data_IF_085119432756
#
_entry.id   IF_085119432756
#
_cell.length_a   1.000
_cell.length_b   1.000
_cell.length_c   1.000
_cell.angle_alpha   90.00
_cell.angle_beta   90.00
_cell.angle_gamma   90.00
#
_symmetry.space_group_name_H-M   'P 1'
#
loop_
_entity.id
_entity.type
_entity.pdbx_description
1 polymer ?
#
# COMPACT_ATOMS: atom_id res chain seq x y z
N UNK A 1 6.11 -4.40 -4.02
CA UNK A 1 7.23 -3.39 -3.91
C UNK A 1 6.72 -2.19 -4.45
N UNK A 2 7.78 -1.26 -4.38
CA UNK A 2 7.71 0.14 -4.90
C UNK A 2 8.87 0.99 -4.74
N UNK A 3 8.27 2.72 -4.79
CA UNK A 3 9.13 3.85 -4.45
C UNK A 3 8.18 4.45 -4.15
N UNK A 4 9.03 5.14 -3.35
CA UNK A 4 8.49 6.64 -2.47
C UNK A 4 9.14 7.76 -2.69
N UNK A 5 8.87 8.89 -2.46
CA UNK A 5 9.90 9.93 -2.43
C UNK A 5 10.50 10.40 -0.95
N UNK A 6 9.88 9.90 0.01
CA UNK A 6 9.79 10.42 1.58
C UNK A 6 10.63 9.39 2.16
N UNK A 7 11.47 10.05 3.46
CA UNK A 7 11.96 8.77 4.20
C UNK A 7 10.99 8.37 5.18
N UNK A 8 10.34 8.99 6.43
CA UNK A 8 9.44 8.16 6.83
C UNK A 8 8.52 7.81 6.25
N UNK A 9 8.19 7.63 5.21
CA UNK A 9 7.44 6.83 4.72
C UNK A 9 7.93 5.36 4.46
N UNK A 10 8.94 5.41 3.94
CA UNK A 10 10.06 5.05 2.86
C UNK A 10 10.36 3.56 4.78
N UNK A 11 10.24 4.28 5.79
CA UNK A 11 10.71 3.64 7.05
C UNK A 11 9.48 2.92 7.61
N UNK A 12 8.31 3.35 7.26
CA UNK A 12 7.24 2.38 7.60
C UNK A 12 6.89 1.32 6.70
N UNK A 13 7.47 1.24 5.40
CA UNK A 13 7.07 0.20 4.41
C UNK A 13 8.39 -0.91 4.44
N UNK A 14 9.61 -0.23 4.88
CA UNK A 14 10.56 -1.08 5.75
C UNK A 14 10.56 -2.23 6.67
N UNK A 15 10.40 -1.36 7.35
CA UNK A 15 9.48 -2.52 8.83
C UNK A 15 8.50 -3.17 8.71
N UNK A 16 7.18 -3.50 7.03
CA UNK A 16 6.58 -4.30 6.81
C UNK A 16 7.33 -5.45 6.41
N UNK A 17 6.83 -7.01 6.77
CA UNK A 17 7.47 -8.10 6.75
C UNK A 17 6.90 -8.45 5.46
N UNK A 18 5.39 -8.69 5.40
CA UNK A 18 4.68 -9.12 4.25
C UNK A 18 2.98 -8.53 4.21
N UNK A 19 2.57 -8.69 3.43
CA UNK A 19 1.49 -7.67 2.76
C UNK A 19 0.54 -8.36 2.09
N UNK A 20 -0.64 -9.37 2.36
CA UNK A 20 -1.61 -8.73 1.09
C UNK A 20 -2.88 -8.38 1.09
N UNK A 21 -3.49 -8.24 0.08
CA UNK A 21 -4.81 -7.54 0.02
C UNK A 21 -6.07 -8.13 -0.53
N UNK A 22 -7.34 -8.10 -0.58
CA UNK A 22 -8.25 -8.80 -1.31
C UNK A 22 -9.20 -7.38 -1.51
N UNK A 23 -9.47 -7.09 -2.91
CA UNK A 23 -10.58 -5.60 -2.94
C UNK A 23 -11.08 -6.79 -3.53
N UNK A 24 -12.76 -6.42 -3.03
CA UNK A 24 -14.21 -6.80 -3.94
C UNK A 24 -15.21 -5.70 -4.36
N UNK A 25 -15.53 -5.81 -5.03
CA UNK A 25 -16.86 -5.19 -5.40
C UNK A 25 -17.58 -4.79 -4.25
N UNK A 26 -18.17 -3.89 -4.25
CA UNK A 26 -19.07 -3.02 -3.24
C UNK A 26 -20.57 -3.79 -3.94
N UNK A 27 -21.20 -4.18 -3.08
CA UNK A 27 -22.42 -4.74 -3.38
C UNK A 27 -23.59 -3.59 -3.63
N UNK A 28 -23.42 -2.53 -2.96
CA UNK A 28 -24.57 -1.38 -3.04
C UNK A 28 -24.08 -0.39 -4.08
N UNK A 29 -22.73 -0.32 -4.50
CA UNK A 29 -22.16 0.69 -5.35
C UNK A 29 -21.44 0.46 -5.98
N UNK A 30 -21.51 0.25 -7.82
CA UNK A 30 -20.82 -0.46 -8.75
C UNK A 30 -19.15 0.72 -8.95
N UNK A 31 -19.24 1.67 -8.24
CA UNK A 31 -18.06 2.64 -8.15
C UNK A 31 -17.45 2.08 -6.88
N UNK A 32 -17.52 1.69 -5.99
CA UNK A 32 -17.02 1.31 -5.00
C UNK A 32 -16.30 0.04 -4.64
N UNK A 33 -15.27 -0.20 -3.83
CA UNK A 33 -14.33 -1.68 -3.96
C UNK A 33 -14.35 -1.49 -1.86
N UNK A 34 -14.30 -2.47 -1.89
CA UNK A 34 -14.42 -2.99 -0.23
C UNK A 34 -12.71 -3.58 -0.30
N UNK A 35 -11.74 -2.81 0.36
CA UNK A 35 -10.45 -3.71 0.76
C UNK A 35 -10.39 -4.01 1.96
N UNK A 36 -10.12 -4.81 2.12
CA UNK A 36 -9.34 -5.79 3.27
C UNK A 36 -7.82 -6.00 3.05
N UNK A 37 -7.04 -6.00 3.82
CA UNK A 37 -6.00 -5.76 4.08
C UNK A 37 -5.20 -6.61 4.92
N UNK A 38 -4.36 -7.47 5.65
CA UNK A 38 -3.37 -7.98 6.54
C UNK A 38 -2.28 -7.65 6.46
N UNK A 39 -1.45 -7.09 6.75
CA UNK A 39 0.22 -6.46 7.35
C UNK A 39 1.13 -7.31 8.42
N UNK A 40 1.59 -7.87 8.14
CA UNK A 40 2.41 -8.39 9.18
C UNK A 40 3.73 -7.28 9.27
N UNK A 41 3.26 -6.15 10.75
CA UNK A 41 4.34 -4.87 10.88
C UNK A 41 5.60 -5.68 11.89
N UNK A 42 6.83 -5.73 11.67
CA UNK A 42 7.61 -5.94 12.79
C UNK A 42 7.45 -7.35 13.78
N UNK A 43 7.00 -8.05 13.18
CA UNK A 43 6.17 -9.53 13.88
C UNK A 43 4.82 -9.56 14.53
N UNK A 44 4.65 -8.41 14.23
CA UNK A 44 2.95 -8.04 14.52
C UNK A 44 2.09 -8.14 13.05
N UNK A 45 0.32 -8.79 13.43
CA UNK A 45 -0.28 -9.24 12.13
C UNK A 45 -1.25 -7.89 12.79
N UNK A 46 -1.74 -7.30 11.55
CA UNK A 46 -2.63 -5.85 11.70
C UNK A 46 -3.47 -6.38 10.48
N UNK A 47 -4.70 -6.05 10.90
CA UNK A 47 -5.75 -6.33 9.51
C UNK A 47 -6.47 -4.74 9.61
N UNK A 48 -6.65 -4.59 7.84
CA UNK A 48 -7.38 -3.22 8.02
C UNK A 48 -8.77 -3.56 6.80
N UNK A 49 -9.73 -2.69 7.36
CA UNK A 49 -11.11 -2.77 6.49
C UNK A 49 -11.55 -1.29 5.72
N UNK A 50 -11.38 -1.34 4.72
CA UNK A 50 -11.88 -0.10 4.70
C UNK A 50 -12.16 0.15 3.09
N UNK A 51 -13.15 1.13 2.67
CA UNK A 51 -13.37 1.34 1.26
C UNK A 51 -13.00 2.32 0.11
N UNK A 52 -12.67 2.33 -0.98
CA UNK A 52 -12.06 3.08 -1.96
C UNK A 52 -13.44 3.44 -2.98
N UNK A 53 -13.23 4.60 -3.68
CA UNK A 53 -14.07 5.21 -4.66
C UNK A 53 -13.45 4.97 -5.81
N UNK A 54 -13.96 4.36 -7.16
CA UNK A 54 -13.41 4.50 -8.26
C UNK A 54 -13.78 5.78 -9.84
N UNK A 55 -13.01 6.15 -9.95
CA UNK A 55 -13.23 7.38 -10.64
C UNK A 55 -12.59 7.73 -11.95
N UNK A 56 -12.86 6.87 -13.07
CA UNK A 56 -12.01 6.53 -14.35
C UNK A 56 -11.48 5.58 -14.19
N UNK A 57 -10.21 6.33 -14.16
CA UNK A 57 -8.58 5.04 -14.13
C UNK A 57 -7.74 5.90 -12.41
N UNK A 58 -8.35 6.87 -11.79
CA UNK A 58 -8.18 6.99 -10.34
C UNK A 58 -9.31 6.15 -9.15
N UNK A 59 -8.53 5.59 -8.22
CA UNK A 59 -9.07 5.35 -6.76
C UNK A 59 -8.92 6.06 -5.71
N UNK A 60 -9.77 6.52 -4.87
CA UNK A 60 -9.52 7.51 -3.93
C UNK A 60 -9.92 6.97 -2.63
N UNK A 61 -8.88 6.86 -1.71
CA UNK A 61 -9.00 6.10 -0.59
C UNK A 61 -9.09 8.14 0.68
N UNK A 62 -10.55 7.90 0.97
CA UNK A 62 -10.19 8.77 2.06
C UNK A 62 -10.92 8.15 3.68
N UNK A 63 -10.22 8.65 4.30
CA UNK A 63 -9.93 7.92 5.99
C UNK A 63 -9.55 9.29 6.96
N UNK A 64 -10.03 9.04 8.26
CA UNK A 64 -9.83 9.81 9.12
C UNK A 64 -8.33 10.13 9.31
N UNK A 65 -7.80 11.68 8.65
CA UNK A 65 -6.26 11.65 8.68
C UNK A 65 -5.53 11.89 7.73
N UNK A 66 -6.11 10.55 6.36
CA UNK A 66 -5.27 10.08 5.24
C UNK A 66 -5.94 10.01 4.15
N UNK A 67 -5.69 10.54 3.15
CA UNK A 67 -6.26 10.70 2.05
C UNK A 67 -5.15 10.69 0.96
N UNK A 68 -5.68 9.49 0.05
CA UNK A 68 -5.01 9.06 -1.02
C UNK A 68 -5.35 8.88 -2.73
N UNK A 69 -5.12 9.32 -3.24
CA UNK A 69 -5.55 9.49 -4.37
C UNK A 69 -4.26 8.36 -5.80
N UNK A 70 -5.17 7.26 -5.73
CA UNK A 70 -4.60 6.25 -6.55
C UNK A 70 -4.85 6.28 -8.07
N UNK A 71 -3.90 6.73 -8.79
CA UNK A 71 -4.23 6.19 -10.49
C UNK A 71 -3.68 4.85 -10.86
N UNK A 72 -4.45 4.43 -11.53
CA UNK A 72 -4.29 2.71 -11.95
C UNK A 72 -3.53 2.76 -13.25
N UNK A 73 -2.24 2.55 -13.55
CA UNK A 73 -1.70 2.16 -14.48
C UNK A 73 -0.68 0.98 -15.06
N UNK A 74 -0.93 1.03 -16.29
CA UNK A 74 -0.92 -0.58 -17.35
C UNK A 74 -0.43 -1.27 -16.64
N UNK A 75 -0.19 -2.85 -15.78
CA UNK A 75 0.48 -3.70 -14.99
C UNK A 75 0.86 -5.43 -16.06
N UNK A 76 1.50 -6.07 -15.66
CA UNK A 76 1.47 -7.56 -16.29
C UNK A 76 -0.01 -7.86 -15.42
N UNK A 77 -0.27 -9.27 -16.48
CA UNK A 77 -1.24 -10.47 -16.20
C UNK A 77 -0.96 -10.91 -14.34
N UNK A 78 -2.08 -10.31 -14.22
CA UNK A 78 -2.14 -10.67 -12.69
C UNK A 78 -1.47 -9.74 -11.56
N UNK A 79 -1.17 -8.28 -12.10
CA UNK A 79 -0.81 -7.58 -11.41
C UNK A 79 -1.04 -5.92 -11.17
N UNK A 80 -1.18 -5.23 -10.54
CA UNK A 80 -1.33 -4.13 -10.30
C UNK A 80 -0.42 -2.96 -10.05
N UNK A 81 -0.27 -2.00 -10.83
CA UNK A 81 0.53 -1.15 -10.60
C UNK A 81 -0.01 0.08 -10.53
N UNK A 82 -0.18 1.01 -9.14
CA UNK A 82 -0.62 2.21 -8.36
C UNK A 82 0.60 2.79 -8.67
N UNK A 83 0.32 4.54 -9.13
CA UNK A 83 0.44 5.49 -8.89
C UNK A 83 -0.02 6.04 -8.13
N UNK A 84 0.58 6.61 -6.74
CA UNK A 84 -0.36 7.40 -5.64
C UNK A 84 0.25 8.87 -5.27
N UNK A 85 -0.98 9.36 -4.72
CA UNK A 85 -0.47 11.14 -4.08
C UNK A 85 -1.20 11.08 -2.68
N UNK A 86 -0.71 10.41 -1.56
CA UNK A 86 -0.86 10.28 -0.29
C UNK A 86 -0.40 11.90 0.25
N UNK A 87 -1.75 11.73 1.46
CA UNK A 87 -1.30 13.24 2.27
C UNK A 87 -2.10 12.12 4.05
N UNK A 88 -1.16 12.23 4.44
CA UNK A 88 -1.33 11.78 5.96
C UNK A 88 -1.25 12.61 7.30
N UNK A 89 -1.89 12.74 8.23
CA UNK A 89 -2.20 13.09 9.35
C UNK A 89 -1.81 12.75 10.66
N UNK A 90 -1.57 13.50 11.54
CA UNK A 90 -1.54 12.68 13.03
C UNK A 90 -1.30 11.46 12.84
N UNK A 91 -0.34 10.51 11.83
CA UNK A 91 -0.20 9.03 12.01
C UNK A 91 0.22 8.43 13.15
N UNK A 92 0.60 8.60 14.28
CA UNK A 92 0.92 8.66 15.40
C UNK A 92 -0.39 7.56 15.94
N UNK A 93 -1.39 8.46 16.36
CA UNK A 93 -2.63 8.15 16.47
C UNK A 93 -3.17 6.79 15.83
N UNK A 94 -3.26 6.48 14.43
CA UNK A 94 -3.29 5.88 13.88
C UNK A 94 -2.67 4.28 14.58
N UNK A 95 -1.06 4.33 14.28
CA UNK A 95 -0.29 3.31 14.86
C UNK A 95 -0.24 2.80 16.09
N UNK A 96 -0.84 3.54 17.43
CA UNK A 96 -1.04 4.10 18.55
C UNK A 96 -2.44 2.84 18.49
N UNK A 97 -3.42 3.37 17.90
CA UNK A 97 -4.54 2.28 17.72
C UNK A 97 -4.36 0.57 17.49
N UNK A 98 -3.22 0.76 16.47
CA UNK A 98 -2.80 -0.72 15.73
C UNK A 98 -1.87 -1.17 16.47
N UNK A 99 -1.51 -0.43 18.02
CA UNK A 99 -0.42 -1.38 19.11
C UNK A 99 1.14 -1.44 18.52
N UNK A 100 0.78 -0.45 17.51
CA UNK A 100 2.61 -0.54 16.47
C UNK A 100 3.02 0.75 17.28
N UNK A 101 4.57 0.74 17.70
CA UNK A 101 5.23 1.78 17.99
C UNK A 101 6.39 2.00 17.26
N UNK A 102 6.19 3.05 16.05
CA UNK A 102 6.82 3.99 15.31
C UNK A 102 6.96 5.28 15.93
N UNK A 103 8.11 5.62 15.97
CA UNK A 103 8.11 7.58 16.02
C UNK A 103 8.24 7.99 14.85
N UNK A 104 6.60 8.20 14.38
CA UNK A 104 6.98 10.15 13.46
C UNK A 104 6.71 11.35 14.11
N UNK A 105 7.40 12.13 13.84
CA UNK A 105 8.08 12.81 13.95
C UNK A 105 7.29 14.28 13.27
N UNK A 106 6.52 13.68 12.15
CA UNK A 106 5.92 14.76 11.10
C UNK A 106 4.47 15.02 11.47
N UNK A 107 3.87 15.77 11.95
CA UNK A 107 2.27 16.38 12.21
C UNK A 107 1.67 16.18 10.73
N UNK A 108 2.18 16.38 9.58
CA UNK A 108 1.70 15.89 8.18
C UNK A 108 2.76 15.19 7.04
N UNK A 109 2.52 14.57 6.56
CA UNK A 109 3.10 13.70 5.65
C UNK A 109 2.44 13.60 4.23
N UNK A 110 3.59 14.12 3.01
CA UNK A 110 2.73 14.18 2.05
C UNK A 110 3.83 13.18 1.17
N UNK A 111 3.61 12.45 0.52
CA UNK A 111 4.12 11.32 -0.09
C UNK A 111 3.68 10.97 -1.72
N UNK A 112 4.21 10.31 -2.86
CA UNK A 112 4.44 10.43 -3.90
C UNK A 112 5.00 8.90 -4.23
N UNK A 113 4.38 7.74 -4.81
CA UNK A 113 5.00 6.66 -4.61
C UNK A 113 4.07 5.94 -5.95
N UNK A 114 4.85 4.99 -6.01
CA UNK A 114 4.41 3.65 -6.94
C UNK A 114 4.71 1.87 -6.70
N UNK A 115 3.74 1.68 -6.82
CA UNK A 115 3.81 0.43 -6.06
C UNK A 115 3.15 -0.33 -7.29
N UNK A 116 4.22 -1.60 -7.43
CA UNK A 116 3.74 -3.11 -7.82
C UNK A 116 3.22 -3.83 -6.87
N UNK A 117 1.80 -4.64 -7.12
CA UNK A 117 1.02 -5.61 -6.29
C UNK A 117 1.00 -6.79 -7.33
N UNK A 118 1.36 -8.18 -6.92
CA UNK A 118 0.87 -9.32 -7.92
C UNK A 118 -0.14 -10.05 -6.60
N UNK A 119 -0.58 -10.97 -8.13
CA UNK A 119 -1.59 -11.94 -7.41
C UNK A 119 -0.52 -13.24 -6.73
N UNK A 120 0.30 -13.49 -6.80
CA UNK A 120 1.57 -14.24 -7.03
C UNK A 120 2.77 -13.87 -6.03
N UNK A 121 3.74 -14.45 -5.18
CA UNK A 121 4.40 -14.07 -4.39
C UNK A 121 5.57 -13.23 -5.56
N UNK A 122 5.85 -13.71 -6.57
CA UNK A 122 7.27 -13.02 -7.34
C UNK A 122 6.53 -13.03 -8.65
N UNK A 123 7.27 -12.07 -9.51
CA UNK A 123 7.03 -11.38 -11.02
C UNK A 123 8.05 -11.93 -11.69
N UNK A 124 7.83 -12.09 -13.17
CA UNK A 124 8.67 -12.39 -13.80
C UNK A 124 9.71 -10.92 -14.15
N UNK A 125 10.98 -11.33 -14.41
CA UNK A 125 12.27 -10.31 -14.67
C UNK A 125 11.40 -9.36 -15.81
N UNK A 126 10.79 -9.68 -16.90
CA UNK A 126 10.55 -8.34 -17.47
C UNK A 126 9.46 -7.61 -17.14
N UNK A 127 8.87 -8.11 -16.39
CA UNK A 127 7.38 -7.56 -16.22
C UNK A 127 7.99 -6.63 -14.87
N UNK A 128 9.16 -6.85 -14.02
CA UNK A 128 9.55 -6.17 -12.87
C UNK A 128 10.54 -5.08 -13.77
N UNK A 129 11.23 -5.38 -14.85
CA UNK A 129 11.59 -4.30 -15.73
C UNK A 129 11.08 -3.16 -16.81
N UNK A 130 9.72 -3.63 -16.80
CA UNK A 130 8.57 -2.87 -17.46
C UNK A 130 8.28 -1.71 -16.21
N UNK A 131 7.99 -2.44 -15.00
CA UNK A 131 7.36 -1.45 -13.73
C UNK A 131 8.60 -0.51 -13.36
N UNK A 132 10.25 -1.21 -13.21
CA UNK A 132 11.56 -0.09 -13.04
C UNK A 132 11.32 1.03 -14.09
N UNK A 133 10.89 0.66 -15.46
CA UNK A 133 11.03 1.96 -16.38
C UNK A 133 9.83 2.57 -16.00
N UNK A 134 8.19 2.22 -15.84
CA UNK A 134 7.49 3.08 -15.55
C UNK A 134 7.98 3.69 -14.19
N UNK A 135 8.33 3.70 -13.48
CA UNK A 135 9.13 4.35 -12.16
C UNK A 135 9.84 5.17 -12.55
N UNK A 136 10.97 5.17 -13.52
CA UNK A 136 11.98 6.04 -14.05
C UNK A 136 11.09 7.29 -15.14
N UNK A 137 10.18 6.51 -15.58
CA UNK A 137 9.45 7.73 -17.09
C UNK A 137 8.91 8.61 -15.55
N UNK A 138 8.23 8.47 -14.22
CA UNK A 138 7.52 8.85 -13.15
C UNK A 138 8.38 9.69 -12.27
N UNK A 139 9.98 9.60 -12.78
CA UNK A 139 10.96 10.37 -11.73
C UNK A 139 11.43 9.82 -10.47
N UNK A 140 11.24 8.85 -10.30
CA UNK A 140 12.03 7.28 -9.74
C UNK A 140 13.28 7.07 -10.08
N UNK A 141 14.44 6.98 -9.37
CA UNK A 141 15.39 6.68 -9.75
C UNK A 141 16.36 5.78 -8.82
N UNK A 142 17.06 4.68 -9.20
CA UNK A 142 17.73 3.58 -8.74
C UNK A 142 16.92 2.63 -8.23
N UNK A 143 17.03 1.85 -7.35
CA UNK A 143 16.57 0.15 -6.92
C UNK A 143 15.19 0.85 -6.14
N UNK A 144 14.19 0.22 -6.15
CA UNK A 144 12.66 0.14 -5.34
C UNK A 144 13.12 0.43 -3.95
N UNK A 145 12.69 1.04 -3.25
CA UNK A 145 12.80 1.81 -1.90
C UNK A 145 12.33 0.28 -1.08
N UNK A 146 11.44 -0.52 -0.99
CA UNK A 146 10.95 -1.44 -0.42
C UNK A 146 10.73 -2.72 -1.27
N UNK A 147 10.67 -3.99 -0.90
CA UNK A 147 10.60 -5.01 -1.72
C UNK A 147 10.50 -6.11 -0.37
N UNK A 148 9.11 -6.69 -0.45
CA UNK A 148 9.05 -7.53 0.24
C UNK A 148 9.30 -9.04 0.29
N UNK A 149 9.89 -9.81 0.92
CA UNK A 149 10.58 -11.36 1.18
C UNK A 149 9.56 -12.01 0.89
N UNK A 150 9.27 -12.85 -0.39
CA UNK A 150 7.82 -13.97 -0.39
C UNK A 150 8.42 -15.29 0.57
N UNK A 151 9.66 -15.37 1.19
CA UNK A 151 9.71 -16.44 2.18
C UNK A 151 9.17 -16.15 3.83
N UNK A 152 8.92 -14.93 3.49
CA UNK A 152 8.28 -14.10 5.17
C UNK A 152 6.86 -14.73 5.38
N UNK A 153 6.37 -15.23 6.26
CA UNK A 153 4.66 -15.92 6.15
C UNK A 153 4.11 -14.76 6.41
N UNK A 154 2.78 -14.82 5.94
CA UNK A 154 1.49 -13.99 5.83
C UNK A 154 0.90 -14.28 6.82
N UNK A 155 0.32 -12.93 7.88
CA UNK A 155 -0.75 -12.97 8.68
C UNK A 155 -2.13 -14.04 7.64
N UNK A 156 -2.95 -14.62 8.83
CA UNK A 156 -4.19 -15.41 8.57
C UNK A 156 -5.17 -13.85 8.41
N UNK A 157 -6.48 -14.44 7.58
CA UNK A 157 -7.26 -13.40 7.59
C UNK A 157 -7.97 -13.46 9.44
N UNK A 158 -8.09 -12.05 9.95
CA UNK A 158 -8.25 -11.54 11.58
C UNK A 158 -7.62 -12.14 12.47
N UNK A 159 -6.50 -12.69 11.94
CA UNK A 159 -4.80 -12.49 12.66
C UNK A 159 -4.21 -11.05 13.47
N UNK A 160 -4.74 -11.08 14.98
CA UNK A 160 -3.96 -9.82 15.50
C UNK A 160 -5.13 -8.73 15.80
N UNK A 161 -4.06 -7.50 15.38
CA UNK A 161 -5.16 -6.35 15.58
C UNK A 161 -6.11 -6.04 14.17
N UNK A 162 -7.69 -6.29 14.52
CA UNK A 162 -7.78 -5.55 13.25
C UNK A 162 -9.12 -3.91 13.38
N UNK A 163 -8.55 -3.37 12.34
CA UNK A 163 -9.67 -2.25 11.68
C UNK A 163 -10.53 -1.92 10.92
N UNK A 164 -11.15 -1.55 11.57
CA UNK A 164 -12.39 -1.01 10.26
C UNK A 164 -12.47 0.41 10.23
N UNK A 165 -12.35 0.93 8.79
CA UNK A 165 -11.71 2.73 8.83
C UNK A 165 -12.94 2.99 7.54
#
# INVERSE_FOLDING_TARGET
>A
MGYSDTDAYNAILKITDSYWMKMTPSASDKNQLTVHEENKINGSCVGLSFNMTIDGDHVDLSLPNISTVFQVLPGCDGCVVFRANSTARDLSKLFHMMNINIDITDEELTTHAIYLMARETSVKDSDLEQFKQQASCLGFTGEPNFSYDPKHDFCAEGEGTHLSL
#
